data_IF_392206883510
#
_entry.id   IF_392206883510
#
_cell.length_a   1.000
_cell.length_b   1.000
_cell.length_c   1.000
_cell.angle_alpha   90.00
_cell.angle_beta   90.00
_cell.angle_gamma   90.00
#
_symmetry.space_group_name_H-M   'P 1'
#
loop_
_entity.id
_entity.type
_entity.pdbx_description
1 polymer ?
#
# COMPACT_ATOMS: atom_id res chain seq x y z
N UNK A 1 30.33 -6.08 -11.64
CA UNK A 1 28.76 -5.70 -11.60
C UNK A 1 28.79 -3.98 -11.42
N UNK A 2 28.42 -2.74 -11.82
CA UNK A 2 27.93 -1.37 -11.30
C UNK A 2 27.16 -1.32 -10.41
N UNK A 3 27.64 -0.74 -9.03
CA UNK A 3 26.58 -0.35 -8.14
C UNK A 3 25.13 -0.12 -8.45
N UNK A 4 23.86 -0.54 -8.15
CA UNK A 4 23.23 -0.26 -8.28
C UNK A 4 22.01 0.93 -7.46
N UNK A 5 22.82 0.81 -6.14
CA UNK A 5 22.34 1.15 -4.44
C UNK A 5 23.81 2.77 -4.53
N UNK A 6 23.20 3.67 -4.51
CA UNK A 6 24.26 4.95 -3.38
C UNK A 6 23.93 5.35 -2.31
N UNK A 7 24.96 5.63 -1.18
CA UNK A 7 24.13 5.93 -0.32
C UNK A 7 24.76 7.87 -0.11
N UNK A 8 23.87 8.10 0.19
CA UNK A 8 24.31 10.32 -0.10
C UNK A 8 23.95 10.85 0.78
N UNK A 9 25.03 10.98 1.62
CA UNK A 9 24.64 11.77 3.28
C UNK A 9 26.29 12.27 3.98
N UNK A 10 26.02 13.51 4.29
CA UNK A 10 27.13 13.96 5.25
C UNK A 10 27.14 13.65 6.71
N UNK A 11 26.10 12.79 7.06
CA UNK A 11 26.04 12.13 8.94
C UNK A 11 26.42 11.15 8.66
N UNK A 12 27.74 11.06 9.30
CA UNK A 12 28.37 10.14 9.89
C UNK A 12 27.70 9.09 10.68
N UNK A 13 27.05 9.39 11.18
CA UNK A 13 26.55 8.38 11.60
C UNK A 13 25.43 7.35 10.91
N UNK A 14 24.45 8.06 10.28
CA UNK A 14 23.60 7.55 8.87
C UNK A 14 24.69 6.26 8.39
N UNK A 15 25.49 7.53 7.73
CA UNK A 15 26.35 6.45 7.02
C UNK A 15 27.11 5.46 7.33
N UNK A 16 27.18 5.48 8.50
CA UNK A 16 27.84 4.17 9.22
C UNK A 16 27.33 3.18 9.60
N UNK A 17 25.72 3.58 9.92
CA UNK A 17 25.00 2.44 10.38
C UNK A 17 24.04 1.69 8.63
N UNK A 18 24.01 2.53 7.38
CA UNK A 18 24.01 1.94 6.06
C UNK A 18 25.06 0.85 5.82
N UNK A 19 26.24 1.50 5.61
CA UNK A 19 27.00 1.10 4.80
C UNK A 19 27.50 -0.28 5.79
N UNK A 20 27.12 -0.30 7.48
CA UNK A 20 27.81 -1.54 7.91
C UNK A 20 26.72 -2.65 7.02
N UNK A 21 25.48 -2.41 7.44
CA UNK A 21 24.42 -3.47 6.90
C UNK A 21 25.03 -3.55 5.55
N UNK A 22 24.79 -2.75 4.75
CA UNK A 22 24.95 -3.32 3.01
C UNK A 22 26.39 -3.79 2.87
N UNK A 23 27.37 -3.47 3.43
CA UNK A 23 28.46 -4.34 3.55
C UNK A 23 28.28 -6.01 4.16
N UNK A 24 27.81 -6.04 5.27
CA UNK A 24 27.36 -7.36 5.91
C UNK A 24 26.62 -8.21 5.04
N UNK A 25 25.70 -7.45 4.58
CA UNK A 25 24.85 -8.18 3.55
C UNK A 25 25.86 -8.73 2.07
N UNK A 26 26.83 -7.76 1.82
CA UNK A 26 27.85 -7.94 0.67
C UNK A 26 27.05 -7.38 -0.89
N UNK A 27 26.25 -6.45 -0.51
CA UNK A 27 25.55 -5.68 -1.64
C UNK A 27 26.82 -4.47 -1.85
N UNK A 28 26.76 -4.71 -3.26
CA UNK A 28 27.37 -3.53 -3.74
C UNK A 28 26.72 -2.15 -3.60
N UNK A 29 27.15 -0.76 -3.17
CA UNK A 29 26.97 0.76 -3.28
C UNK A 29 28.04 1.58 -3.62
N UNK A 30 27.60 2.61 -3.98
CA UNK A 30 28.08 3.68 -4.12
C UNK A 30 28.41 4.77 -2.98
N UNK A 31 28.96 5.24 -2.44
CA UNK A 31 29.11 6.56 -1.50
C UNK A 31 29.60 7.66 -1.95
N UNK A 32 28.26 9.10 -1.87
CA UNK A 32 28.46 9.76 -2.32
C UNK A 32 27.82 11.12 -1.39
N UNK A 33 28.33 12.26 -1.14
CA UNK A 33 27.41 13.22 -0.72
C UNK A 33 26.28 13.98 -1.74
N UNK A 34 25.16 14.56 -0.52
CA UNK A 34 23.97 14.78 -1.09
C UNK A 34 24.51 15.98 -1.89
N UNK A 35 25.19 16.51 -2.52
CA UNK A 35 26.16 17.70 -3.53
C UNK A 35 26.44 16.90 -5.09
N UNK A 36 27.02 16.11 -4.97
CA UNK A 36 27.22 15.17 -5.98
C UNK A 36 26.17 14.29 -7.00
N UNK A 37 26.58 14.55 -7.99
CA UNK A 37 25.72 14.30 -9.28
C UNK A 37 25.40 12.31 -8.96
N UNK A 38 24.37 12.12 -9.13
CA UNK A 38 23.66 10.65 -9.27
C UNK A 38 24.16 10.26 -10.34
N UNK A 39 24.94 8.68 -10.74
CA UNK A 39 25.25 8.30 -11.70
C UNK A 39 23.98 7.85 -12.53
N UNK A 40 23.91 7.81 -14.23
CA UNK A 40 22.90 7.35 -14.72
C UNK A 40 22.31 5.68 -14.36
N UNK A 41 22.91 4.76 -13.63
CA UNK A 41 23.04 3.14 -13.00
C UNK A 41 22.76 3.11 -11.78
N UNK A 42 22.44 4.25 -10.91
CA UNK A 42 21.97 4.26 -9.86
C UNK A 42 20.70 4.36 -9.71
N UNK A 43 19.91 2.86 -9.33
CA UNK A 43 18.15 2.67 -9.23
C UNK A 43 17.53 3.01 -7.92
N UNK A 44 18.48 3.26 -6.74
CA UNK A 44 17.71 4.02 -5.78
C UNK A 44 18.87 4.43 -5.01
N UNK A 45 18.30 5.70 -4.40
CA UNK A 45 19.75 6.34 -3.16
C UNK A 45 19.04 6.62 -1.72
N UNK A 46 20.02 6.25 -1.05
CA UNK A 46 19.67 5.91 0.92
C UNK A 46 20.17 7.36 1.06
N UNK A 47 19.43 8.20 1.69
CA UNK A 47 19.70 9.40 2.61
C UNK A 47 19.66 9.42 3.91
N UNK A 48 19.23 10.69 4.60
CA UNK A 48 19.24 11.00 5.99
C UNK A 48 17.53 11.64 5.74
N UNK A 49 16.37 11.63 6.46
CA UNK A 49 15.36 12.90 6.01
C UNK A 49 15.36 14.69 5.86
N UNK A 50 16.63 15.06 6.93
CA UNK A 50 17.43 16.17 6.62
C UNK A 50 17.59 16.48 5.56
N UNK A 51 18.24 15.70 4.52
CA UNK A 51 19.09 15.56 3.54
C UNK A 51 18.64 15.45 2.20
N UNK A 52 16.80 14.74 2.32
CA UNK A 52 16.03 14.15 1.02
C UNK A 52 15.87 15.51 0.37
N UNK A 53 15.81 16.70 0.71
CA UNK A 53 15.19 17.76 -0.45
C UNK A 53 16.54 18.04 -1.49
N UNK A 54 17.25 17.70 -1.07
CA UNK A 54 18.91 17.72 -1.73
C UNK A 54 19.18 17.04 -2.56
N UNK A 55 18.46 15.89 -2.73
CA UNK A 55 18.49 14.58 -3.76
C UNK A 55 18.04 14.99 -4.43
N UNK A 56 18.39 15.00 -5.69
CA UNK A 56 17.46 14.96 -7.27
C UNK A 56 18.18 13.55 -7.93
N UNK A 57 16.72 12.68 -7.18
CA UNK A 57 16.66 11.27 -7.92
C UNK A 57 15.33 10.55 -7.65
N UNK A 58 14.63 10.08 -8.73
CA UNK A 58 13.09 9.28 -8.75
C UNK A 58 13.00 8.53 -7.31
N UNK A 59 13.90 7.50 -7.19
CA UNK A 59 13.52 6.68 -5.85
C UNK A 59 15.03 7.32 -4.97
N UNK A 60 14.01 7.63 -4.10
CA UNK A 60 14.92 7.88 -2.78
C UNK A 60 14.66 7.90 -1.43
N UNK A 61 15.13 6.61 -0.32
CA UNK A 61 14.98 6.62 0.94
C UNK A 61 15.53 6.95 1.94
N UNK A 62 14.58 7.88 2.90
CA UNK A 62 15.30 8.85 3.65
C UNK A 62 14.90 7.61 5.62
N UNK A 63 16.68 7.70 5.93
CA UNK A 63 16.43 6.97 7.25
C UNK A 63 16.34 8.22 8.23
N UNK A 64 14.94 7.65 8.67
CA UNK A 64 14.34 8.59 10.68
C UNK A 64 14.98 7.91 11.09
N UNK A 65 15.33 6.91 11.73
CA UNK A 65 15.59 6.60 12.98
C UNK A 65 16.46 5.13 12.35
N UNK A 66 17.24 4.76 13.33
CA UNK A 66 17.93 3.28 13.29
C UNK A 66 16.83 1.92 13.20
N UNK A 67 15.64 2.38 13.74
CA UNK A 67 14.66 1.33 13.63
C UNK A 67 14.35 0.46 12.65
N UNK A 68 14.50 1.55 11.42
CA UNK A 68 13.72 1.70 9.98
C UNK A 68 14.74 0.84 9.44
N UNK A 69 16.07 1.19 9.93
CA UNK A 69 16.97 0.19 8.88
C UNK A 69 16.92 -0.72 8.15
N UNK A 70 16.31 -1.93 8.64
CA UNK A 70 16.12 -3.20 7.72
C UNK A 70 15.31 -2.71 6.87
N UNK A 71 14.27 -1.94 6.95
CA UNK A 71 13.15 -1.68 6.48
C UNK A 71 13.80 -1.15 4.91
N UNK A 72 14.54 -0.10 5.55
CA UNK A 72 15.37 0.80 3.90
C UNK A 72 15.99 0.03 3.52
N UNK A 73 16.97 -0.79 4.27
CA UNK A 73 17.60 -1.87 3.25
C UNK A 73 16.59 -2.88 2.77
N UNK A 74 15.71 -3.61 3.12
CA UNK A 74 15.05 -4.38 2.10
C UNK A 74 14.68 -3.02 0.98
N UNK A 75 13.80 -2.41 0.76
CA UNK A 75 13.40 -1.68 0.02
C UNK A 75 14.30 -1.25 -1.18
N UNK A 76 15.61 -0.97 -0.27
CA UNK A 76 16.93 -0.40 -1.32
C UNK A 76 17.23 -1.77 -2.58
N UNK A 77 17.11 -2.83 -2.14
CA UNK A 77 17.67 -4.05 -2.96
C UNK A 77 16.19 -3.97 -3.90
N UNK A 78 15.17 -4.21 -3.30
CA UNK A 78 13.96 -4.65 -4.46
C UNK A 78 14.06 -3.29 -5.23
N UNK A 79 14.29 -2.00 -5.21
CA UNK A 79 13.99 -1.39 -6.13
C UNK A 79 15.42 -1.35 -7.18
N UNK A 80 16.50 -1.74 -6.59
CA UNK A 80 17.80 -2.09 -7.14
C UNK A 80 17.61 -3.30 -8.78
N UNK A 81 16.48 -3.84 -7.85
CA UNK A 81 16.12 -5.04 -8.85
C UNK A 81 15.58 -5.13 -9.75
N UNK A 82 14.94 -3.39 -10.09
CA UNK A 82 13.65 -2.94 -10.51
C UNK A 82 12.45 -3.69 -10.31
N UNK A 83 12.36 -4.00 -8.81
CA UNK A 83 10.78 -4.95 -8.58
C UNK A 83 10.35 -3.69 -8.26
N UNK A 84 8.95 -3.32 -8.25
CA UNK A 84 8.00 -2.31 -7.41
C UNK A 84 7.45 -3.47 -6.16
N UNK A 85 8.11 -2.71 -5.08
CA UNK A 85 7.26 -3.05 -3.56
C UNK A 85 6.61 -2.18 -3.13
N UNK A 86 5.87 -2.80 -2.79
CA UNK A 86 5.16 -1.95 -1.27
C UNK A 86 4.76 -2.57 -0.02
N UNK A 87 4.92 -1.94 0.73
CA UNK A 87 4.97 -2.63 2.31
C UNK A 87 3.48 -2.42 2.51
N UNK A 88 2.65 -1.66 2.54
CA UNK A 88 0.90 -2.10 2.18
C UNK A 88 0.52 -1.74 1.11
N UNK A 89 -0.91 -2.64 1.12
CA UNK A 89 -1.63 -2.66 -0.25
C UNK A 89 -2.74 -2.74 0.44
N UNK A 90 -3.96 -1.41 0.24
CA UNK A 90 -5.15 -1.70 1.02
C UNK A 90 -6.60 -1.20 -0.18
N UNK A 91 -6.74 -1.54 -0.19
CA UNK A 91 -8.52 -2.12 -0.83
C UNK A 91 -9.86 -1.27 -0.03
N UNK A 92 -9.91 -0.32 -0.43
CA UNK A 92 -11.17 -0.11 0.27
C UNK A 92 -12.21 -0.21 -0.51
N UNK A 93 -13.60 -0.46 0.09
CA UNK A 93 -15.04 -1.12 -0.43
C UNK A 93 -15.95 0.43 0.35
N UNK A 94 -17.00 1.06 -0.38
CA UNK A 94 -17.97 1.67 0.02
C UNK A 94 -19.26 0.56 -0.34
N UNK A 95 -19.86 -0.08 0.69
CA UNK A 95 -20.96 -0.60 0.06
C UNK A 95 -22.36 -0.01 0.44
N UNK A 96 -23.42 0.12 -0.67
CA UNK A 96 -24.51 0.96 -1.46
C UNK A 96 -25.29 0.44 -2.77
N UNK A 97 -26.04 0.85 -3.12
CA UNK A 97 -26.10 0.85 -4.38
C UNK A 97 -25.69 0.57 -5.26
N UNK A 98 -23.96 1.73 -5.42
CA UNK A 98 -22.72 1.67 -6.36
C UNK A 98 -22.28 1.50 -5.15
N UNK A 99 -20.95 0.42 -5.12
CA UNK A 99 -20.32 0.41 -4.59
C UNK A 99 -18.40 0.99 -5.20
N UNK A 100 -18.24 1.57 -4.06
CA UNK A 100 -17.11 2.91 -4.22
C UNK A 100 -15.74 1.57 -3.88
N UNK A 101 -14.75 2.04 -5.11
CA UNK A 101 -13.36 0.84 -4.62
C UNK A 101 -12.62 2.08 -4.69
N UNK A 102 -11.41 2.03 -3.81
CA UNK A 102 -10.17 2.67 -3.73
C UNK A 102 -8.82 1.70 -3.64
N UNK A 103 -8.53 1.97 -3.96
CA UNK A 103 -6.54 1.05 -4.17
C UNK A 103 -5.78 1.82 -3.81
N UNK A 104 -5.02 1.55 -2.56
CA UNK A 104 -3.74 2.46 -1.43
C UNK A 104 -2.46 1.75 -1.78
N UNK A 105 -1.40 2.12 -2.25
CA UNK A 105 -0.40 1.50 -2.06
C UNK A 105 0.91 2.33 -1.11
N UNK A 106 0.66 1.80 0.08
CA UNK A 106 1.67 2.84 0.92
C UNK A 106 0.79 4.04 1.19
N UNK A 107 -0.42 4.16 1.47
CA UNK A 107 -1.41 5.30 1.84
C UNK A 107 -1.55 6.34 0.50
N UNK A 108 -1.24 5.96 -0.61
CA UNK A 108 -1.22 6.31 -2.19
C UNK A 108 -2.42 5.71 -2.98
N UNK A 109 -3.15 6.64 -3.30
CA UNK A 109 -4.47 6.51 -4.31
C UNK A 109 -3.46 5.98 -5.21
N UNK A 110 -3.90 4.53 -5.59
CA UNK A 110 -3.48 4.19 -7.00
C UNK A 110 -4.48 3.80 -8.16
N UNK A 111 -5.51 3.69 -7.87
CA UNK A 111 -6.68 3.34 -7.98
C UNK A 111 -8.26 3.34 -7.64
N UNK A 112 -9.02 4.10 -8.63
CA UNK A 112 -10.48 4.22 -7.98
C UNK A 112 -11.37 4.21 -8.80
N UNK A 113 -12.90 3.12 -8.40
CA UNK A 113 -13.81 3.12 -9.36
C UNK A 113 -14.80 2.45 -8.68
N UNK A 114 -15.89 3.14 -9.35
CA UNK A 114 -17.26 2.31 -8.99
C UNK A 114 -17.99 1.28 -9.86
N UNK A 115 -18.68 0.17 -8.73
CA UNK A 115 -19.27 -0.89 -9.40
C UNK A 115 -20.46 -1.51 -9.19
N UNK A 116 -21.14 -1.57 -9.85
CA UNK A 116 -23.19 -1.52 -10.26
C UNK A 116 -23.18 -3.01 -9.41
N UNK A 117 -22.52 -3.88 -8.71
CA UNK A 117 -23.34 -5.23 -8.21
C UNK A 117 -21.86 -5.78 -7.03
N UNK A 118 -22.46 -6.56 -6.36
CA UNK A 118 -21.24 -6.92 -5.73
C UNK A 118 -20.35 -8.08 -6.42
N UNK A 119 -21.09 -9.02 -7.82
CA UNK A 119 -20.04 -9.68 -8.48
C UNK A 119 -18.86 -8.77 -9.25
N UNK A 120 -19.81 -7.90 -9.64
CA UNK A 120 -18.53 -6.61 -10.22
C UNK A 120 -17.71 -6.55 -9.32
N UNK A 121 -18.22 -6.33 -8.41
CA UNK A 121 -16.49 -5.54 -7.10
C UNK A 121 -15.92 -7.08 -6.71
N UNK A 122 -16.34 -8.09 -6.65
CA UNK A 122 -15.37 -9.32 -6.24
C UNK A 122 -14.45 -9.50 -7.36
N UNK A 123 -15.36 -9.68 -8.74
CA UNK A 123 -14.43 -9.60 -9.81
C UNK A 123 -13.13 -9.26 -9.96
N UNK A 124 -13.45 -7.77 -9.87
CA UNK A 124 -12.55 -6.38 -9.74
C UNK A 124 -11.14 -6.53 -8.81
N UNK A 125 -11.92 -6.84 -7.46
CA UNK A 125 -11.17 -7.60 -6.48
C UNK A 125 -9.98 -8.46 -6.49
N UNK A 126 -10.75 -9.89 -7.41
CA UNK A 126 -9.41 -10.78 -7.44
C UNK A 126 -8.61 -10.50 -8.30
N UNK A 127 -9.65 -9.49 -9.63
CA UNK A 127 -8.91 -9.06 -11.00
C UNK A 127 -7.26 -8.20 -10.49
N UNK A 128 -7.21 -7.17 -9.15
CA UNK A 128 -6.45 -6.33 -8.81
C UNK A 128 -5.87 -7.29 -7.98
N UNK A 129 -6.13 -8.19 -7.36
CA UNK A 129 -5.20 -9.55 -6.72
C UNK A 129 -4.43 -10.36 -7.79
N UNK A 130 -4.82 -10.71 -8.93
CA UNK A 130 -4.07 -11.33 -9.70
C UNK A 130 -2.82 -10.47 -10.13
N UNK A 131 -3.27 -8.87 -10.66
CA UNK A 131 -1.90 -7.81 -11.47
C UNK A 131 -1.49 -7.99 -10.44
N UNK A 132 -1.27 -7.87 -8.72
CA UNK A 132 -0.76 -7.63 -7.97
C UNK A 132 0.28 -8.56 -7.42
N UNK A 133 0.27 -9.86 -8.14
CA UNK A 133 0.89 -11.46 -7.43
C UNK A 133 2.26 -11.64 -8.18
N UNK A 134 2.79 -10.50 -9.24
CA UNK A 134 4.22 -10.70 -9.51
C UNK A 134 4.85 -9.20 -8.73
N UNK A 135 4.16 -8.14 -7.88
CA UNK A 135 4.63 -7.27 -6.85
C UNK A 135 4.59 -7.95 -5.48
N UNK A 136 6.08 -7.57 -5.28
CA UNK A 136 6.29 -7.89 -3.72
C UNK A 136 5.59 -7.01 -2.90
N UNK A 137 4.32 -7.58 -1.88
CA UNK A 137 4.02 -6.84 -0.98
C UNK A 137 3.94 -7.41 0.53
N UNK A 138 4.21 -6.86 1.45
CA UNK A 138 4.38 -7.38 2.44
C UNK A 138 2.97 -7.62 3.62
N UNK A 139 2.09 -6.94 3.38
CA UNK A 139 0.77 -6.93 4.12
C UNK A 139 -0.08 -6.20 2.57
N UNK A 140 -1.56 -7.29 2.41
CA UNK A 140 -2.44 -6.83 1.77
C UNK A 140 -3.73 -6.90 2.65
N UNK A 141 -4.58 -5.82 2.34
CA UNK A 141 -5.52 -5.47 3.50
C UNK A 141 -6.86 -4.95 2.66
N UNK A 142 -7.98 -6.01 2.85
CA UNK A 142 -9.30 -5.03 2.18
C UNK A 142 -10.48 -5.02 3.36
N UNK A 143 -10.86 -3.38 3.34
CA UNK A 143 -11.84 -2.42 4.44
C UNK A 143 -12.97 -2.52 3.58
N UNK A 144 -14.00 -2.88 4.63
CA UNK A 144 -15.30 -2.40 3.82
C UNK A 144 -15.84 -1.51 5.02
N UNK A 145 -16.32 -0.30 4.31
CA UNK A 145 -17.21 0.51 5.37
C UNK A 145 -18.59 0.13 5.39
N UNK A 146 -19.06 0.71 7.08
CA UNK A 146 -20.51 0.17 7.49
C UNK A 146 -21.88 0.50 6.87
N UNK A 147 -21.38 1.85 6.08
CA UNK A 147 -22.50 1.57 4.68
C UNK A 147 -23.90 1.23 5.11
N UNK A 148 -24.71 0.38 4.10
CA UNK A 148 -26.16 0.21 4.08
C UNK A 148 -26.06 -1.13 4.60
N UNK A 149 -26.50 -1.93 5.81
CA UNK A 149 -25.88 -3.04 6.64
C UNK A 149 -26.29 -4.14 5.33
N UNK A 150 -27.61 -4.40 4.30
CA UNK A 150 -27.66 -5.05 3.56
C UNK A 150 -26.36 -5.35 2.65
N UNK A 151 -26.27 -4.38 2.12
CA UNK A 151 -24.67 -4.24 0.89
C UNK A 151 -23.56 -5.07 2.01
N UNK A 152 -23.19 -4.46 2.89
CA UNK A 152 -22.04 -4.75 4.07
C UNK A 152 -22.20 -6.15 4.29
N UNK A 153 -23.15 -6.54 4.82
CA UNK A 153 -22.83 -7.82 5.46
C UNK A 153 -22.96 -9.26 4.45
N UNK A 154 -23.39 -8.62 3.31
CA UNK A 154 -23.26 -9.36 2.16
C UNK A 154 -21.87 -9.36 1.45
N UNK A 155 -21.10 -8.47 0.98
CA UNK A 155 -19.98 -8.05 0.34
C UNK A 155 -18.64 -8.97 1.51
N UNK A 156 -19.22 -8.53 2.76
CA UNK A 156 -17.79 -9.16 3.51
C UNK A 156 -17.93 -10.60 3.56
N UNK A 157 -19.43 -11.37 3.72
CA UNK A 157 -19.45 -13.26 3.65
C UNK A 157 -18.96 -13.78 2.35
N UNK A 158 -19.21 -12.72 0.94
CA UNK A 158 -18.24 -12.71 -0.20
C UNK A 158 -16.79 -12.87 -0.47
N UNK A 159 -16.54 -11.76 0.20
CA UNK A 159 -14.99 -11.30 0.58
C UNK A 159 -14.59 -12.86 1.25
N UNK A 160 -15.32 -12.91 2.69
CA UNK A 160 -14.06 -14.36 2.95
C UNK A 160 -14.26 -15.28 2.63
N UNK A 161 -15.67 -15.58 1.65
CA UNK A 161 -15.13 -17.16 0.37
C UNK A 161 -14.31 -16.69 -0.18
N UNK A 162 -14.08 -15.91 -0.86
CA UNK A 162 -12.88 -15.36 -2.26
C UNK A 162 -11.29 -14.97 -1.36
N UNK A 163 -11.38 -14.17 -0.82
CA UNK A 163 -10.26 -13.99 -0.31
C UNK A 163 -9.49 -15.00 0.27
N UNK A 164 -8.17 -14.85 -0.07
CA UNK A 164 -6.61 -15.97 0.22
C UNK A 164 -6.26 -15.53 1.79
N UNK A 165 -6.10 -16.49 2.31
CA UNK A 165 -5.81 -16.44 3.78
C UNK A 165 -4.95 -15.58 4.20
N UNK A 166 -3.74 -15.27 3.79
CA UNK A 166 -3.09 -14.02 4.36
C UNK A 166 -3.73 -12.64 3.72
N UNK A 167 -4.64 -12.68 3.48
CA UNK A 167 -5.12 -11.46 3.14
C UNK A 167 -6.10 -11.20 4.21
N UNK A 168 -5.95 -10.03 5.19
CA UNK A 168 -6.58 -9.31 6.33
C UNK A 168 -8.32 -8.53 5.64
N UNK A 169 -8.90 -8.86 6.39
CA UNK A 169 -10.27 -8.03 5.88
C UNK A 169 -10.45 -7.26 7.21
N UNK A 170 -11.00 -6.23 6.96
CA UNK A 170 -11.42 -4.96 7.98
C UNK A 170 -12.87 -4.65 7.83
N UNK A 171 -13.71 -4.37 9.04
CA UNK A 171 -14.79 -3.73 9.03
C UNK A 171 -14.42 -2.15 9.89
N UNK A 172 -14.81 -1.43 8.44
CA UNK A 172 -14.55 0.12 8.98
C UNK A 172 -16.17 0.90 9.30
N UNK A 173 -15.87 1.11 11.17
CA UNK A 173 -17.22 1.93 11.42
C UNK A 173 -17.21 3.27 10.77
N UNK A 174 -18.23 3.89 10.38
CA UNK A 174 -18.16 5.04 9.90
C UNK A 174 -19.12 6.09 10.76
N UNK A 175 -19.19 5.56 11.86
CA UNK A 175 -19.63 6.44 13.05
C UNK A 175 -19.10 7.76 13.04
N UNK A 176 -19.64 8.79 13.20
CA UNK A 176 -19.16 10.00 12.69
C UNK A 176 -18.82 10.83 11.53
N UNK A 177 -19.96 10.30 10.67
CA UNK A 177 -20.21 10.62 9.40
C UNK A 177 -21.53 10.96 9.31
N UNK A 178 -22.56 11.35 9.93
CA UNK A 178 -23.58 12.48 9.60
C UNK A 178 -23.29 13.84 9.27
N UNK A 179 -22.71 13.96 7.63
CA UNK A 179 -22.96 14.94 7.48
C UNK A 179 -23.74 15.08 5.98
N UNK A 180 -25.31 15.25 6.73
CA UNK A 180 -26.25 15.26 5.84
C UNK A 180 -25.91 16.35 4.63
N UNK A 181 -25.06 15.94 3.68
CA UNK A 181 -25.82 16.85 2.53
C UNK A 181 -26.53 16.59 1.49
N UNK A 182 -27.81 17.14 1.89
CA UNK A 182 -28.45 16.72 0.71
C UNK A 182 -27.93 16.97 -1.09
N UNK A 183 -28.28 16.93 -2.08
CA UNK A 183 -28.59 17.28 -3.01
C UNK A 183 -27.59 16.42 -4.60
N UNK A 184 -28.52 16.03 -5.03
CA UNK A 184 -27.97 15.78 -6.50
C UNK A 184 -27.76 14.29 -6.94
N UNK A 185 -28.96 14.05 -8.02
CA UNK A 185 -27.92 12.24 -8.73
C UNK A 185 -27.25 12.58 -9.28
N UNK A 186 -26.76 13.71 -9.84
CA UNK A 186 -25.48 13.71 -10.66
C UNK A 186 -23.88 13.97 -10.13
N UNK A 187 -24.05 13.56 -8.56
CA UNK A 187 -22.98 13.83 -7.78
C UNK A 187 -22.76 12.35 -6.86
N UNK A 188 -23.47 11.25 -6.90
CA UNK A 188 -23.30 10.06 -6.26
C UNK A 188 -22.14 9.33 -6.53
N UNK A 189 -21.54 8.86 -7.62
CA UNK A 189 -20.80 8.13 -7.67
C UNK A 189 -19.04 9.14 -7.16
N UNK A 190 -18.98 9.99 -7.83
CA UNK A 190 -17.95 10.67 -7.48
C UNK A 190 -17.80 10.47 -5.37
N UNK A 191 -19.00 10.52 -4.77
CA UNK A 191 -18.80 10.54 -3.26
C UNK A 191 -18.85 8.98 -2.68
N UNK A 192 -18.78 8.07 -3.51
CA UNK A 192 -18.99 6.43 -3.23
C UNK A 192 -17.79 6.47 -3.40
N UNK A 193 -16.48 6.72 -4.19
CA UNK A 193 -15.16 7.22 -4.46
C UNK A 193 -14.56 7.91 -3.43
N UNK A 194 -14.97 8.57 -2.69
CA UNK A 194 -14.22 9.60 -2.08
C UNK A 194 -14.30 9.10 -0.71
N UNK A 195 -15.75 8.20 -0.28
CA UNK A 195 -15.96 7.22 0.88
C UNK A 195 -15.13 6.14 0.66
N UNK A 196 -14.79 5.24 -0.01
CA UNK A 196 -14.01 4.46 -0.38
C UNK A 196 -12.30 4.62 -0.04
N UNK A 197 -12.03 6.31 -0.26
CA UNK A 197 -10.88 6.16 0.05
C UNK A 197 -10.69 6.59 1.38
N UNK A 198 -11.44 7.13 2.02
CA UNK A 198 -11.93 7.99 3.37
C UNK A 198 -11.77 5.67 4.62
N UNK A 199 -12.28 5.23 4.13
CA UNK A 199 -12.50 3.41 4.30
C UNK A 199 -11.04 2.96 4.35
N UNK A 200 -10.30 2.85 3.58
CA UNK A 200 -9.01 2.82 3.12
C UNK A 200 -7.93 3.43 3.66
N UNK A 201 -7.93 4.50 4.19
CA UNK A 201 -7.24 4.80 5.31
C UNK A 201 -7.51 4.90 6.54
N UNK A 202 -8.77 4.75 7.09
CA UNK A 202 -9.05 4.46 8.40
C UNK A 202 -8.30 3.06 9.23
N UNK A 203 -8.42 2.83 10.27
CA UNK A 203 -8.06 1.46 11.07
C UNK A 203 -9.32 1.36 11.11
N UNK A 204 -9.82 -0.14 11.52
CA UNK A 204 -10.80 -0.60 11.82
C UNK A 204 -10.86 -2.29 12.56
N UNK A 205 -11.89 -2.76 12.91
CA UNK A 205 -12.24 -3.98 13.07
C UNK A 205 -11.21 -5.38 12.32
N UNK A 206 -10.85 -6.07 12.97
CA UNK A 206 -10.68 -7.29 11.63
C UNK A 206 -11.65 -8.29 12.11
N UNK A 207 -12.08 -8.37 10.43
CA UNK A 207 -13.44 -9.16 10.70
C UNK A 207 -12.88 -10.82 10.38
N UNK A 208 -13.32 -11.14 11.85
CA UNK A 208 -12.90 -12.66 11.89
C UNK A 208 -13.37 -13.78 10.46
N UNK A 209 -12.45 -14.48 9.81
CA UNK A 209 -12.64 -15.51 8.69
C UNK A 209 -12.48 -16.22 9.08
N UNK A 210 -13.58 -17.36 8.41
CA UNK A 210 -13.81 -18.46 8.94
C UNK A 210 -14.93 -19.04 10.05
N UNK A 211 -15.74 -19.91 9.58
CA UNK A 211 -15.75 -21.04 10.13
C UNK A 211 -17.30 -21.51 9.12
N UNK A 212 -17.10 -23.14 8.37
CA UNK A 212 -17.97 -23.62 7.48
C UNK A 212 -17.79 -23.84 6.32
N UNK A 213 -17.21 -24.74 5.36
CA UNK A 213 -17.14 -26.48 5.85
C UNK A 213 -17.04 -26.54 4.97
N UNK A 214 -15.68 -27.92 4.97
CA UNK A 214 -14.98 -29.12 4.28
C UNK A 214 -16.68 -29.49 3.70
N UNK A 215 -16.64 -29.64 1.83
CA UNK A 215 -17.69 -30.13 0.88
C UNK A 215 -16.52 -31.39 0.62
N UNK A 216 -16.39 -32.26 1.34
CA UNK A 216 -16.54 -33.62 0.45
C UNK A 216 -17.94 -34.32 0.26
N UNK A 217 -17.71 -34.22 -0.97
CA UNK A 217 -18.65 -35.31 -1.67
C UNK A 217 -18.31 -35.71 -3.21
#
# INVERSE_FOLDING_TARGET
MKAKIAVATVSGKAYYLIVSQLKKLGIPFLSLTPYEPIPLDVRVVITTEKERPLIHHENVLSLRDESKLPTIINQALKLAEGKSFYEKIVIGVDPGEIFGLAVLADGKVIGTENCFSIDETLSRINSLLKTLRDVEVSSFVVKVGDGIPEYRDKILIALDRMLPSDIVLESISEEGTNLSFNEGKNRRGLRDIGSAIKIAMRNGYIFPRGSSSEHKS
#
